data_IF_634632365439
#
_entry.id   IF_634632365439
#
_cell.length_a   1.000
_cell.length_b   1.000
_cell.length_c   1.000
_cell.angle_alpha   90.00
_cell.angle_beta   90.00
_cell.angle_gamma   90.00
#
_symmetry.space_group_name_H-M   'P 1'
#
loop_
_entity.id
_entity.type
_entity.pdbx_description
1 polymer ?
#
# COMPACT_ATOMS: atom_id res chain seq x y z
N UNK A 1 -5.71 -12.16 20.78
CA UNK A 1 -4.89 -11.97 19.81
C UNK A 1 -3.69 -11.65 19.88
N UNK A 2 -2.81 -12.13 19.49
CA UNK A 2 -1.34 -11.74 19.46
C UNK A 2 -1.06 -10.40 19.23
N UNK A 3 -0.59 -9.73 20.41
CA UNK A 3 -0.01 -8.66 20.29
C UNK A 3 1.18 -8.45 18.89
N UNK A 4 0.85 -7.56 18.02
CA UNK A 4 2.11 -7.65 16.72
C UNK A 4 3.12 -6.74 17.58
N UNK A 5 4.91 -7.60 17.47
CA UNK A 5 5.50 -7.22 17.79
C UNK A 5 6.41 -6.17 16.47
N UNK A 6 7.21 -4.82 16.87
CA UNK A 6 8.00 -4.14 16.29
C UNK A 6 8.94 -4.91 15.03
N UNK A 7 9.08 -6.27 15.76
CA UNK A 7 10.27 -6.79 15.21
C UNK A 7 8.80 -7.90 13.81
N UNK A 8 7.84 -8.39 13.85
CA UNK A 8 6.79 -8.77 13.00
C UNK A 8 6.68 -7.52 12.16
N UNK A 9 6.61 -6.61 12.37
CA UNK A 9 6.51 -5.07 11.64
C UNK A 9 7.21 -5.23 10.12
N UNK A 10 8.75 -5.43 11.22
CA UNK A 10 9.91 -5.30 10.17
C UNK A 10 10.32 -6.54 9.34
N UNK A 11 9.83 -7.70 9.11
CA UNK A 11 9.93 -8.86 9.21
C UNK A 11 9.02 -8.93 8.03
N UNK A 12 7.52 -8.54 8.68
CA UNK A 12 6.67 -8.65 6.71
C UNK A 12 6.91 -7.55 5.86
N UNK A 13 6.82 -6.51 6.96
CA UNK A 13 6.78 -5.21 5.14
C UNK A 13 7.90 -5.36 4.26
N UNK A 14 9.13 -6.14 4.47
CA UNK A 14 9.57 -6.45 3.43
C UNK A 14 9.38 -7.45 2.40
N UNK A 15 8.44 -8.41 2.96
CA UNK A 15 8.04 -9.53 2.47
C UNK A 15 7.18 -9.20 1.57
N UNK A 16 5.77 -8.17 1.77
CA UNK A 16 4.58 -7.43 1.57
C UNK A 16 5.61 -6.56 0.57
N UNK A 17 6.12 -6.08 0.39
CA UNK A 17 6.77 -4.94 -0.89
C UNK A 17 7.25 -6.02 -1.64
N UNK A 18 7.82 -7.10 -1.34
CA UNK A 18 8.65 -7.83 -2.96
C UNK A 18 7.18 -8.58 -3.61
N UNK A 19 6.06 -9.27 -2.77
CA UNK A 19 5.31 -9.82 -3.22
C UNK A 19 3.94 -8.67 -4.20
N UNK A 20 3.59 -7.74 -3.62
CA UNK A 20 3.06 -6.87 -4.27
C UNK A 20 3.51 -5.49 -5.20
N UNK A 21 4.72 -5.70 -4.70
CA UNK A 21 5.79 -5.44 -6.27
C UNK A 21 5.64 -5.89 -7.18
N UNK A 22 6.09 -7.69 -7.25
CA UNK A 22 5.94 -8.31 -8.16
C UNK A 22 4.38 -8.23 -8.67
N UNK A 23 3.29 -8.07 -8.19
CA UNK A 23 1.57 -8.20 -8.47
C UNK A 23 1.83 -6.81 -9.24
N UNK A 24 2.45 -5.48 -9.00
CA UNK A 24 2.64 -4.57 -9.93
C UNK A 24 2.74 -4.88 -11.43
N UNK A 25 4.21 -5.45 -11.89
CA UNK A 25 4.94 -6.00 -12.59
C UNK A 25 4.01 -6.63 -13.29
N UNK A 26 3.17 -7.45 -12.71
CA UNK A 26 2.15 -9.09 -13.62
C UNK A 26 1.19 -7.90 -13.88
N UNK A 27 0.69 -7.71 -13.01
CA UNK A 27 -0.69 -6.83 -13.50
C UNK A 27 -0.61 -5.92 -14.19
N UNK A 28 0.76 -4.71 -14.90
CA UNK A 28 1.30 -3.80 -15.76
C UNK A 28 1.33 -4.50 -17.15
N UNK A 29 2.06 -5.64 -16.63
CA UNK A 29 1.79 -6.90 -18.63
C UNK A 29 0.61 -7.27 -18.76
N UNK A 30 -0.57 -7.28 -17.93
CA UNK A 30 -1.20 -8.16 -18.44
C UNK A 30 -2.79 -7.30 -18.67
N UNK A 31 -2.82 -5.60 -17.84
CA UNK A 31 -3.98 -4.41 -17.86
C UNK A 31 -4.76 -4.08 -19.12
N UNK A 32 -5.58 -4.69 -19.37
CA UNK A 32 -6.34 -3.77 -20.31
C UNK A 32 -6.56 -2.47 -20.18
N UNK A 33 -7.00 -1.63 -21.34
CA UNK A 33 -7.52 -0.36 -21.29
C UNK A 33 -8.60 -0.07 -20.22
N UNK A 34 -9.47 -1.02 -20.55
CA UNK A 34 -10.72 -1.28 -18.63
C UNK A 34 -10.24 -1.97 -17.82
N UNK A 35 -8.88 -2.02 -17.15
CA UNK A 35 -8.51 -2.26 -16.04
C UNK A 35 -7.64 -1.14 -15.53
N UNK A 36 -7.28 -0.36 -16.40
CA UNK A 36 -6.61 0.56 -15.92
C UNK A 36 -7.60 2.00 -15.66
N UNK A 37 -8.54 1.52 -16.68
CA UNK A 37 -9.63 3.03 -16.33
C UNK A 37 -10.56 3.01 -14.66
N UNK A 38 -10.66 1.34 -14.88
CA UNK A 38 -10.82 0.81 -13.47
C UNK A 38 -10.06 1.01 -12.07
N UNK A 39 -8.72 1.04 -12.39
CA UNK A 39 -7.89 1.64 -11.80
C UNK A 39 -7.79 2.95 -11.01
N UNK A 40 -7.68 3.90 -12.15
CA UNK A 40 -8.37 5.33 -12.11
C UNK A 40 -9.32 5.66 -11.65
N UNK A 41 -10.27 4.96 -11.49
CA UNK A 41 -11.63 5.53 -10.82
C UNK A 41 -11.52 4.96 -9.61
N UNK A 42 -11.05 4.18 -9.03
CA UNK A 42 -10.27 4.16 -7.45
C UNK A 42 -9.05 5.24 -6.99
N UNK A 43 -8.08 5.40 -7.88
CA UNK A 43 -7.27 6.26 -7.27
C UNK A 43 -8.14 7.70 -7.70
N UNK A 44 -8.95 7.91 -8.04
CA UNK A 44 -9.62 9.31 -7.83
C UNK A 44 -10.07 9.55 -6.32
N UNK A 45 -10.47 8.32 -5.68
CA UNK A 45 -11.07 7.82 -4.36
C UNK A 45 -10.23 8.36 -3.53
N UNK A 46 -8.91 7.82 -3.89
CA UNK A 46 -7.56 8.40 -2.87
C UNK A 46 -7.42 9.85 -3.02
N UNK A 47 -7.34 10.45 -4.04
CA UNK A 47 -7.55 11.92 -4.96
C UNK A 47 -8.51 12.53 -3.57
N UNK A 48 -9.88 12.05 -3.52
CA UNK A 48 -10.96 12.90 -2.95
C UNK A 48 -10.50 13.16 -1.43
N UNK A 49 -10.34 11.73 -0.62
CA UNK A 49 -10.45 11.28 0.62
C UNK A 49 -8.83 11.74 0.78
N UNK A 50 -8.20 12.01 -0.14
CA UNK A 50 -6.85 12.74 0.51
C UNK A 50 -7.14 14.33 0.53
N UNK A 51 -7.57 14.76 -0.23
CA UNK A 51 -8.39 16.60 -0.57
C UNK A 51 -9.22 16.79 1.01
N UNK A 52 -9.54 16.15 1.28
CA UNK A 52 -10.65 15.94 2.30
C UNK A 52 -9.97 15.71 3.76
N UNK A 53 -8.99 15.26 3.57
CA UNK A 53 -7.94 14.37 5.14
C UNK A 53 -8.56 13.25 5.64
N UNK A 54 -9.61 12.63 4.83
CA UNK A 54 -10.37 11.56 5.26
C UNK A 54 -9.63 10.03 5.11
N UNK A 55 -8.80 9.88 6.35
CA UNK A 55 -8.15 8.77 6.52
C UNK A 55 -8.86 7.68 6.77
N UNK A 56 -10.17 7.63 6.79
CA UNK A 56 -10.74 6.38 6.69
C UNK A 56 -11.06 6.00 5.25
N UNK A 57 -11.62 6.88 4.40
CA UNK A 57 -11.79 6.61 2.84
C UNK A 57 -10.90 6.76 2.44
N UNK A 58 -9.44 7.16 2.79
CA UNK A 58 -8.37 7.00 2.01
C UNK A 58 -8.08 5.80 1.89
N UNK A 59 -7.65 5.02 3.51
CA UNK A 59 -7.79 3.29 3.88
C UNK A 59 -8.18 2.95 3.06
N UNK A 60 -9.73 2.85 3.01
CA UNK A 60 -10.32 1.67 2.03
C UNK A 60 -10.19 2.03 0.96
N UNK A 61 -10.06 2.86 0.01
CA UNK A 61 -9.74 3.08 -1.70
C UNK A 61 -8.17 2.67 -1.49
N UNK A 62 -7.58 3.04 -0.65
CA UNK A 62 -5.85 2.39 -0.71
C UNK A 62 -6.13 0.62 -0.53
N UNK A 63 -6.92 -0.30 0.54
CA UNK A 63 -7.01 -1.60 0.05
C UNK A 63 -7.87 -1.78 -1.18
N UNK A 64 -8.70 -0.91 -1.92
CA UNK A 64 -9.23 -1.67 -2.64
C UNK A 64 -8.14 -1.19 -4.04
N UNK A 65 -7.67 -0.46 -4.17
CA UNK A 65 -6.88 0.07 -5.15
C UNK A 65 -5.26 -1.42 -5.40
N UNK A 66 -4.83 -1.73 -4.16
CA UNK A 66 -3.90 -2.45 -4.03
C UNK A 66 -4.80 -4.16 -4.29
N UNK A 67 -6.00 -4.38 -4.31
CA UNK A 67 -6.54 -5.63 -4.14
C UNK A 67 -6.43 -5.58 -5.84
N UNK A 68 -6.91 -4.68 -6.52
CA UNK A 68 -7.52 -4.85 -7.73
C UNK A 68 -5.80 -4.96 -8.82
N UNK A 69 -5.16 -4.71 -8.04
CA UNK A 69 -3.71 -4.90 -8.75
C UNK A 69 -3.92 -6.68 -8.69
N UNK A 70 -3.53 -6.96 -7.78
CA UNK A 70 -3.16 -8.12 -6.98
C UNK A 70 -4.39 -9.07 -7.64
N UNK A 71 -5.82 -8.82 -7.75
CA UNK A 71 -6.70 -9.68 -8.72
C UNK A 71 -5.95 -9.46 -10.23
N UNK A 72 -5.65 -9.16 -10.76
CA UNK A 72 -5.39 -8.95 -12.43
C UNK A 72 -4.39 -9.90 -12.39
N UNK A 73 -3.41 -10.08 -11.20
CA UNK A 73 -2.57 -11.16 -11.66
C UNK A 73 -3.23 -12.96 -11.78
N UNK A 74 -3.89 -12.61 -11.80
CA UNK A 74 -5.04 -13.86 -11.58
C UNK A 74 -4.65 -15.41 -10.84
N UNK A 75 -3.87 -14.68 -10.01
CA UNK A 75 -2.77 -15.95 -9.02
C UNK A 75 -3.49 -15.96 -7.89
N UNK A 76 -4.42 -16.88 -7.17
CA UNK A 76 -5.05 -17.00 -6.13
C UNK A 76 -3.90 -16.97 -5.03
N UNK A 77 -2.84 -18.07 -5.07
CA UNK A 77 -2.17 -18.25 -4.09
C UNK A 77 -1.42 -17.22 -3.46
N UNK A 78 -1.12 -16.08 -4.46
CA UNK A 78 -0.56 -14.75 -4.14
C UNK A 78 -1.56 -13.99 -3.57
N UNK A 79 -2.52 -14.15 -3.94
CA UNK A 79 -3.52 -12.68 -2.93
C UNK A 79 -4.00 -13.25 -1.60
N UNK A 80 -4.02 -15.06 -1.57
CA UNK A 80 -4.37 -15.75 -0.29
C UNK A 80 -3.12 -15.29 0.86
N UNK A 81 -1.83 -15.33 0.25
CA UNK A 81 -0.60 -15.10 1.03
C UNK A 81 -0.44 -13.46 1.35
N UNK A 82 -1.03 -12.51 0.59
CA UNK A 82 -0.74 -10.97 0.91
C UNK A 82 -1.86 -11.15 1.36
N UNK A 83 -3.14 -11.16 1.53
CA UNK A 83 -3.92 -11.10 2.45
C UNK A 83 -3.80 -11.29 3.71
N UNK A 84 -3.23 -12.69 3.79
CA UNK A 84 -3.18 -13.19 5.52
C UNK A 84 -1.89 -12.16 6.26
N UNK A 85 -0.81 -11.64 5.51
CA UNK A 85 0.18 -10.98 5.70
C UNK A 85 -0.80 -9.58 6.09
N UNK A 86 -1.56 -9.00 5.16
CA UNK A 86 -2.47 -7.40 5.09
C UNK A 86 -3.44 -7.49 6.61
N UNK A 87 -3.53 -8.58 6.82
CA UNK A 87 -4.77 -8.97 8.11
C UNK A 87 -3.75 -8.83 9.38
N UNK A 88 -2.68 -9.01 9.48
CA UNK A 88 -1.55 -9.26 10.40
C UNK A 88 -1.58 -7.34 10.39
N UNK A 89 -0.88 -6.80 9.54
CA UNK A 89 -0.35 -5.52 9.61
C UNK A 89 -1.60 -4.35 9.28
N UNK A 90 -3.12 -4.71 9.68
CA UNK A 90 -3.72 -3.53 9.45
C UNK A 90 -4.10 -2.74 10.01
N UNK A 91 -3.94 -3.19 11.82
CA UNK A 91 -3.70 -1.91 12.22
C UNK A 91 -2.76 -0.86 12.51
N UNK A 92 -1.59 -1.47 12.04
CA UNK A 92 -0.29 -0.48 11.82
C UNK A 92 -0.71 -0.24 10.94
N UNK A 93 -0.76 -0.47 9.45
CA UNK A 93 -1.09 0.28 8.15
C UNK A 93 -1.95 1.68 8.26
N UNK A 94 -3.14 1.44 8.90
CA UNK A 94 -4.36 2.15 9.47
C UNK A 94 -3.25 3.43 10.26
N UNK A 95 -2.30 3.38 11.34
CA UNK A 95 -2.31 4.05 12.29
C UNK A 95 -0.94 4.76 11.55
N UNK A 96 -0.18 4.39 10.52
CA UNK A 96 0.72 4.99 9.94
C UNK A 96 0.08 6.17 9.18
N UNK A 97 -1.39 6.08 8.30
CA UNK A 97 -2.18 6.77 7.58
C UNK A 97 -2.00 8.31 8.52
N UNK A 98 -1.89 8.06 9.94
CA UNK A 98 -2.51 8.64 10.53
C UNK A 98 -1.31 9.83 11.38
N UNK A 99 -0.63 9.55 10.50
CA UNK A 99 0.93 10.51 10.94
C UNK A 99 0.65 11.18 10.19
N UNK A 100 0.82 13.20 10.59
CA UNK A 100 1.32 13.81 9.94
C UNK A 100 1.86 13.79 8.60
N UNK A 101 1.62 14.65 7.78
CA UNK A 101 1.81 14.21 6.49
C UNK A 101 1.94 12.72 5.70
N UNK A 102 1.70 12.07 6.58
CA UNK A 102 2.23 10.42 5.91
C UNK A 102 0.66 10.24 4.85
N UNK A 103 -0.35 10.63 4.83
CA UNK A 103 -1.19 10.65 4.12
C UNK A 103 -1.23 11.48 2.42
N UNK A 104 -0.18 12.06 2.33
CA UNK A 104 -0.32 13.33 1.85
C UNK A 104 1.05 11.95 0.77
N UNK A 105 1.87 12.32 1.51
CA UNK A 105 3.04 11.37 1.05
C UNK A 105 2.48 10.05 -0.05
N UNK A 106 1.85 9.15 0.77
CA UNK A 106 1.26 7.76 0.08
C UNK A 106 0.60 8.28 -1.57
N UNK A 107 -0.61 9.58 -1.39
CA UNK A 107 -1.18 9.80 -2.55
C UNK A 107 -0.33 9.69 -3.82
N UNK A 108 1.00 11.06 -3.24
CA UNK A 108 2.56 11.06 -3.77
C UNK A 108 2.64 9.82 -4.87
N UNK A 109 2.69 8.61 -3.86
CA UNK A 109 3.59 7.59 -4.15
C UNK A 109 2.34 6.84 -5.31
N UNK A 110 0.87 6.94 -4.95
CA UNK A 110 0.26 6.10 -5.51
C UNK A 110 0.15 6.64 -7.02
N UNK A 111 0.37 7.86 -7.00
CA UNK A 111 0.62 8.73 -8.49
C UNK A 111 1.08 8.14 -9.30
N UNK A 112 2.58 7.83 -8.55
CA UNK A 112 3.65 7.13 -9.21
C UNK A 112 3.38 6.27 -9.50
N UNK A 113 2.56 5.01 -9.05
CA UNK A 113 2.04 3.40 -9.47
C UNK A 113 1.34 3.65 -10.80
N UNK A 114 0.44 4.79 -10.62
CA UNK A 114 -0.88 4.42 -12.07
C UNK A 114 -0.49 5.12 -13.19
N UNK A 115 0.77 6.23 -13.02
CA UNK A 115 1.45 6.70 -14.31
C UNK A 115 2.44 5.43 -14.71
N UNK A 116 2.91 4.54 -13.67
CA UNK A 116 3.26 3.60 -14.13
C UNK A 116 2.50 2.50 -14.80
N UNK A 117 1.81 2.34 -14.17
CA UNK A 117 0.22 1.32 -15.16
C UNK A 117 -0.37 2.25 -16.56
N UNK A 118 -0.56 3.40 -16.44
CA UNK A 118 -0.51 4.20 -17.62
C UNK A 118 0.04 4.16 -18.85
N UNK A 119 1.39 4.15 -18.38
CA UNK A 119 2.42 3.79 -19.53
C UNK A 119 2.71 2.54 -20.49
N UNK A 120 2.12 1.53 -19.20
CA UNK A 120 2.57 0.06 -19.60
C UNK A 120 3.78 -0.15 -18.99
N UNK A 121 4.59 0.62 -18.53
CA UNK A 121 6.00 -0.15 -17.84
C UNK A 121 5.82 -0.35 -16.39
N UNK A 122 6.14 -2.03 -16.92
CA UNK A 122 5.77 -2.88 -15.90
C UNK A 122 7.16 -3.06 -14.95
N UNK A 123 8.15 -2.76 -14.92
CA UNK A 123 9.43 -2.58 -14.13
C UNK A 123 9.27 -1.30 -13.23
N UNK A 124 8.60 -0.22 -13.61
CA UNK A 124 8.46 1.41 -12.84
C UNK A 124 7.19 0.86 -12.39
N UNK A 125 6.32 0.17 -12.41
CA UNK A 125 5.11 -0.44 -11.62
C UNK A 125 5.59 -0.97 -10.44
N UNK A 126 6.45 -2.15 -10.42
CA UNK A 126 6.98 -3.11 -9.64
C UNK A 126 7.81 -2.69 -8.34
N UNK A 127 8.71 -1.46 -8.96
CA UNK A 127 9.21 -0.82 -8.01
C UNK A 127 8.73 0.50 -7.43
N UNK A 128 7.52 0.84 -7.87
CA UNK A 128 6.78 2.36 -7.07
C UNK A 128 5.99 1.64 -6.28
N UNK A 129 5.83 0.33 -6.47
CA UNK A 129 4.97 -0.06 -5.55
C UNK A 129 5.62 -1.04 -4.22
N UNK A 130 6.63 -1.73 -4.82
CA UNK A 130 7.64 -1.98 -3.47
C UNK A 130 8.07 -0.90 -2.76
N UNK A 131 8.24 0.33 -3.36
CA UNK A 131 8.74 1.52 -2.42
C UNK A 131 7.55 1.96 -1.66
N UNK A 132 6.56 1.97 -2.39
CA UNK A 132 5.58 2.74 -1.11
C UNK A 132 5.27 1.53 -0.21
N UNK A 133 5.37 0.31 -0.55
CA UNK A 133 4.82 -0.33 1.11
C UNK A 133 6.03 -0.26 1.86
N UNK A 134 7.51 0.32 1.68
CA UNK A 134 8.74 0.21 2.58
C UNK A 134 8.59 1.56 2.95
N UNK A 135 7.72 2.71 2.29
CA UNK A 135 8.04 4.29 3.01
C UNK A 135 7.18 4.24 3.94
N UNK A 136 6.29 3.33 3.73
CA UNK A 136 4.65 3.18 5.18
C UNK A 136 5.66 2.15 6.05
N UNK A 137 6.55 1.84 5.97
CA UNK A 137 7.69 1.03 7.37
C UNK A 137 7.99 2.06 7.72
N UNK A 138 8.86 2.51 7.00
CA UNK A 138 9.57 4.06 7.82
C UNK A 138 8.56 5.18 8.33
N UNK A 139 7.40 4.82 7.63
CA UNK A 139 6.80 6.15 8.41
C UNK A 139 6.47 5.61 10.14
N UNK A 140 6.01 4.34 9.81
CA UNK A 140 5.76 3.49 11.30
C UNK A 140 7.41 3.61 12.30
N UNK A 141 8.19 3.18 11.88
CA UNK A 141 9.84 3.01 12.58
C UNK A 141 9.73 4.69 13.37
N UNK A 142 9.00 5.84 12.57
CA UNK A 142 9.31 7.70 13.31
C UNK A 142 8.48 7.06 14.48
N UNK A 143 7.76 6.72 14.64
CA UNK A 143 6.47 6.21 15.68
C UNK A 143 7.45 5.62 17.06
N UNK A 144 8.19 4.74 16.74
CA UNK A 144 9.06 4.05 17.52
C UNK A 144 9.98 4.59 18.28
N UNK A 145 10.35 5.87 17.40
CA UNK A 145 11.57 6.35 17.83
C UNK A 145 11.35 7.86 18.86
N UNK A 146 9.65 7.59 19.18
CA UNK A 146 9.69 8.99 19.89
C UNK A 146 9.79 8.68 21.68
N UNK A 147 9.89 9.97 22.22
CA UNK A 147 10.70 10.24 23.75
C UNK A 147 9.71 9.10 24.25
N UNK A 148 10.22 8.10 24.56
CA UNK A 148 9.92 7.22 25.89
C UNK A 148 8.80 7.80 27.04
N UNK A 149 7.50 7.46 26.68
CA UNK A 149 6.39 7.73 27.80
C UNK A 149 7.31 7.31 29.33
N UNK A 150 8.11 7.87 30.12
CA UNK A 150 8.29 8.03 31.19
C UNK A 150 6.60 7.87 31.93
N UNK A 151 6.35 6.58 32.56
CA UNK A 151 5.91 5.83 33.55
C UNK A 151 5.95 6.48 34.58
N UNK A 152 5.42 7.60 35.01
CA UNK A 152 5.97 8.29 36.73
C UNK A 152 4.82 7.16 37.43
#
# INVERSE_FOLDING_TARGET
MTEISHQDIDDIFPLMAMLEGRCAFIAAQLATPEDIAGLKAIHEKLELAAKENRIDAFFEANQEFHRRIQELTNNRWLLSVIQDLRKVLKLSRLHSLSLEGRLQQSLVEHRTIMAAFEAGDAEQAEKNMHDHLLYGREALAKMDGGPARKTG
#
